data_IF_693737388358
#
_entry.id   IF_693737388358
#
_cell.length_a   1.000
_cell.length_b   1.000
_cell.length_c   1.000
_cell.angle_alpha   90.00
_cell.angle_beta   90.00
_cell.angle_gamma   90.00
#
_symmetry.space_group_name_H-M   'P 1'
#
loop_
_entity.id
_entity.type
_entity.pdbx_description
1 polymer ?
#
# COMPACT_ATOMS: atom_id res chain seq x y z
N UNK A 1 -21.16 -22.60 -8.00
CA UNK A 1 -20.78 -21.46 -6.69
C UNK A 1 -20.02 -22.92 -6.14
N UNK A 2 -18.35 -22.75 -6.07
CA UNK A 2 -17.84 -23.48 -5.23
C UNK A 2 -18.31 -23.58 -3.41
N UNK A 3 -18.23 -24.33 -2.99
CA UNK A 3 -18.85 -24.69 -2.06
C UNK A 3 -17.80 -24.01 -1.06
N UNK A 4 -18.61 -23.66 0.48
CA UNK A 4 -17.70 -23.28 1.83
C UNK A 4 -16.24 -24.24 2.08
N UNK A 5 -16.21 -25.81 1.99
CA UNK A 5 -15.44 -26.30 2.31
C UNK A 5 -14.37 -26.51 1.43
N UNK A 6 -14.55 -26.43 -0.05
CA UNK A 6 -13.27 -26.22 -1.63
C UNK A 6 -12.47 -25.06 -0.95
N UNK A 7 -13.11 -23.47 -0.82
CA UNK A 7 -12.32 -22.62 -0.42
C UNK A 7 -11.78 -22.27 0.71
N UNK A 8 -12.13 -23.47 2.06
CA UNK A 8 -11.50 -23.58 3.31
C UNK A 8 -10.12 -24.57 2.65
N UNK A 9 -10.13 -25.56 2.12
CA UNK A 9 -8.95 -26.15 1.85
C UNK A 9 -8.43 -25.57 0.89
N UNK A 10 -8.26 -24.47 -0.14
CA UNK A 10 -7.52 -23.82 -0.98
C UNK A 10 -6.70 -22.58 0.04
N UNK A 11 -7.43 -21.97 0.98
CA UNK A 11 -6.69 -21.18 1.97
C UNK A 11 -6.16 -21.94 3.02
N UNK A 12 -6.02 -23.27 3.32
CA UNK A 12 -5.26 -23.90 4.13
C UNK A 12 -4.12 -24.19 3.19
N UNK A 13 -4.20 -24.86 1.86
CA UNK A 13 -3.17 -24.79 0.85
C UNK A 13 -1.89 -23.76 0.57
N UNK A 14 -2.91 -22.70 0.70
CA UNK A 14 -2.18 -21.26 0.14
C UNK A 14 -1.09 -20.89 1.74
N UNK A 15 -1.81 -21.09 2.26
CA UNK A 15 -0.97 -20.54 3.83
C UNK A 15 0.30 -21.50 3.98
N UNK A 16 -0.10 -23.16 3.66
CA UNK A 16 1.16 -23.75 3.83
C UNK A 16 2.38 -23.79 2.94
N UNK A 17 1.65 -23.08 1.80
CA UNK A 17 2.46 -22.97 1.00
C UNK A 17 3.54 -21.55 1.15
N UNK A 18 3.02 -21.00 1.62
CA UNK A 18 3.22 -19.55 2.32
C UNK A 18 4.73 -19.68 3.24
N UNK A 19 4.36 -20.69 4.07
CA UNK A 19 5.14 -21.06 5.33
C UNK A 19 6.20 -21.74 5.19
N UNK A 20 6.41 -22.57 3.37
CA UNK A 20 7.18 -23.48 2.89
C UNK A 20 8.43 -21.84 2.56
N UNK A 21 7.70 -21.54 1.61
CA UNK A 21 8.46 -19.96 0.89
C UNK A 21 9.22 -19.27 1.68
N UNK A 22 8.65 -19.01 2.71
CA UNK A 22 9.07 -17.97 3.74
C UNK A 22 10.81 -18.70 4.93
N UNK A 23 10.74 -19.60 4.58
CA UNK A 23 11.80 -20.61 5.32
C UNK A 23 12.78 -20.97 4.31
N UNK A 24 12.45 -21.01 3.31
CA UNK A 24 13.13 -21.10 2.10
C UNK A 24 14.08 -19.94 1.86
N UNK A 25 13.58 -19.21 1.39
CA UNK A 25 14.27 -17.93 0.63
C UNK A 25 15.14 -17.18 1.45
N UNK A 26 15.74 -16.42 1.00
CA UNK A 26 16.65 -14.95 1.71
C UNK A 26 15.04 -14.09 2.18
N UNK A 27 15.51 -13.94 3.60
CA UNK A 27 14.47 -12.09 3.42
C UNK A 27 14.78 -11.70 2.41
N UNK A 28 13.56 -10.93 1.88
CA UNK A 28 13.61 -9.86 0.74
C UNK A 28 12.08 -9.04 1.12
N UNK A 29 12.19 -7.97 0.55
CA UNK A 29 10.89 -7.12 0.59
C UNK A 29 9.66 -7.80 0.44
N UNK A 30 8.68 -7.30 1.03
CA UNK A 30 7.15 -7.56 1.43
C UNK A 30 6.57 -7.41 -0.55
N UNK A 31 6.84 -6.60 -0.81
CA UNK A 31 6.33 -6.15 -2.35
C UNK A 31 6.71 -6.92 -3.63
N UNK A 32 8.46 -7.56 -3.36
CA UNK A 32 8.71 -7.96 -4.26
C UNK A 32 8.57 -9.76 -3.74
N UNK A 33 8.19 -10.34 -2.79
CA UNK A 33 8.26 -11.23 -2.19
C UNK A 33 6.48 -11.72 -2.69
N UNK A 34 5.46 -10.60 -2.82
CA UNK A 34 4.12 -10.69 -3.49
C UNK A 34 4.29 -10.80 -5.14
N UNK A 35 4.98 -9.99 -5.73
CA UNK A 35 5.27 -9.96 -7.13
C UNK A 35 5.33 -11.41 -8.12
N UNK A 36 6.88 -11.89 -7.18
CA UNK A 36 7.48 -13.00 -7.60
C UNK A 36 6.14 -14.28 -7.28
N UNK A 37 5.76 -14.42 -6.16
CA UNK A 37 4.85 -16.07 -5.50
C UNK A 37 3.23 -15.64 -5.49
N UNK A 38 3.06 -14.32 -5.65
CA UNK A 38 1.58 -14.15 -5.53
C UNK A 38 0.58 -14.45 -6.54
N UNK A 39 1.15 -15.03 -7.58
CA UNK A 39 0.18 -15.55 -8.69
C UNK A 39 -0.36 -17.14 -8.21
N UNK A 40 1.13 -17.76 -7.49
CA UNK A 40 0.76 -19.08 -6.89
C UNK A 40 -0.34 -19.01 -5.78
N UNK A 41 -0.63 -17.81 -4.93
CA UNK A 41 -1.55 -17.82 -4.01
C UNK A 41 -2.49 -16.27 -4.34
N UNK A 42 -3.27 -17.11 -5.22
CA UNK A 42 -4.21 -15.91 -5.45
C UNK A 42 -5.17 -15.32 -4.25
N UNK A 43 -5.95 -15.83 -3.30
CA UNK A 43 -6.53 -15.24 -2.38
C UNK A 43 -5.61 -14.42 -1.53
N UNK A 44 -4.82 -15.29 -0.45
CA UNK A 44 -3.43 -14.49 0.08
C UNK A 44 -3.18 -13.05 -0.69
N UNK A 45 -2.73 -13.34 -1.55
CA UNK A 45 -2.20 -11.86 -2.80
C UNK A 45 -2.90 -11.39 -2.84
N UNK A 46 -4.27 -10.99 -2.86
CA UNK A 46 -5.65 -10.06 -3.13
C UNK A 46 -5.87 -9.62 -1.51
N UNK A 47 -5.79 -10.52 -0.60
CA UNK A 47 -5.70 -9.58 1.35
C UNK A 47 -4.60 -8.88 1.49
N UNK A 48 -3.10 -9.47 0.82
CA UNK A 48 -2.07 -8.83 0.92
C UNK A 48 -1.94 -7.13 0.16
N UNK A 49 -2.33 -7.38 -1.00
CA UNK A 49 -2.77 -6.14 -1.62
C UNK A 49 -2.80 -4.83 -0.81
N UNK A 50 -3.96 -5.40 -0.17
CA UNK A 50 -4.77 -4.05 0.50
C UNK A 50 -4.13 -3.82 2.14
N UNK A 51 -3.06 -5.06 2.64
CA UNK A 51 -2.76 -4.79 4.27
C UNK A 51 -1.43 -3.83 3.70
N UNK A 52 -0.89 -4.00 2.41
CA UNK A 52 0.78 -3.70 2.13
C UNK A 52 0.53 -2.49 1.48
N UNK A 53 -0.57 -1.92 0.82
CA UNK A 53 -0.80 -0.75 0.53
C UNK A 53 -0.94 0.63 1.65
N UNK A 54 -1.33 -0.01 3.08
CA UNK A 54 -1.78 1.34 3.75
C UNK A 54 -0.26 1.41 4.37
N UNK A 55 -0.01 2.66 4.59
CA UNK A 55 1.55 2.86 5.55
C UNK A 55 1.31 2.42 6.77
N UNK A 56 2.08 2.45 7.16
CA UNK A 56 2.26 1.88 9.08
C UNK A 56 2.29 2.87 9.81
N UNK A 57 2.37 4.43 9.81
CA UNK A 57 1.97 5.54 10.23
C UNK A 57 1.27 6.50 9.17
N UNK A 58 1.02 7.33 10.23
CA UNK A 58 0.37 8.90 10.00
C UNK A 58 1.33 9.73 9.27
N UNK A 59 2.33 9.46 9.55
CA UNK A 59 3.52 10.82 9.52
C UNK A 59 3.39 11.25 7.74
N UNK A 60 3.20 10.37 6.68
CA UNK A 60 3.02 10.77 5.06
C UNK A 60 1.75 11.98 5.42
N UNK A 61 0.74 11.52 5.90
CA UNK A 61 -0.43 12.98 5.80
C UNK A 61 -0.20 13.74 7.01
N UNK A 62 0.49 14.18 7.83
CA UNK A 62 1.20 14.81 8.87
C UNK A 62 1.82 15.63 8.14
N UNK A 63 2.71 15.09 7.34
CA UNK A 63 3.66 15.93 6.36
C UNK A 63 2.99 16.83 5.60
N UNK A 64 2.23 16.13 4.62
CA UNK A 64 1.23 17.18 3.77
C UNK A 64 0.34 17.90 4.18
N UNK A 65 -0.07 17.74 5.43
CA UNK A 65 -0.94 18.52 6.03
C UNK A 65 -0.47 20.13 6.36
N UNK A 66 1.16 19.93 6.92
CA UNK A 66 2.10 20.82 7.32
C UNK A 66 2.65 21.63 6.49
N UNK A 67 2.58 20.80 5.50
CA UNK A 67 3.26 21.60 4.22
C UNK A 67 1.98 22.53 3.56
N UNK A 68 0.61 21.84 3.22
CA UNK A 68 -0.28 22.51 2.88
C UNK A 68 -0.52 23.68 3.69
N UNK A 69 -0.61 23.75 5.05
CA UNK A 69 -0.65 24.92 6.07
C UNK A 69 0.69 25.70 5.85
N UNK A 70 1.68 24.94 5.65
CA UNK A 70 2.62 26.41 5.19
C UNK A 70 2.49 27.22 3.79
N UNK A 71 1.95 26.68 3.30
CA UNK A 71 2.05 27.04 1.70
C UNK A 71 0.51 27.94 1.95
N UNK A 72 -0.16 27.31 2.29
CA UNK A 72 -2.12 27.91 2.38
C UNK A 72 -1.76 29.22 3.19
N UNK A 73 -0.33 29.63 3.95
CA UNK A 73 -0.32 31.19 4.58
C UNK A 73 -0.24 32.09 3.99
N UNK A 74 -1.48 33.10 4.20
CA UNK A 74 -2.32 34.30 3.82
C UNK A 74 -0.77 35.48 3.41
N UNK A 75 -0.08 35.36 4.17
CA UNK A 75 1.11 35.85 3.85
C UNK A 75 1.76 36.06 2.45
N UNK A 76 1.41 34.20 1.93
CA UNK A 76 2.54 34.41 1.04
C UNK A 76 2.10 33.80 -0.31
N UNK A 77 0.89 33.27 -0.11
CA UNK A 77 0.21 32.86 -1.56
C UNK A 77 -1.41 32.89 -1.97
N UNK A 78 -2.19 33.47 -1.16
CA UNK A 78 -3.53 33.62 -0.93
C UNK A 78 -3.97 32.80 -2.22
N UNK A 79 -3.85 31.52 -2.16
CA UNK A 79 -4.13 30.03 -2.89
C UNK A 79 -5.43 30.02 -2.65
N UNK A 80 -6.47 29.47 -3.11
CA UNK A 80 -7.70 29.03 -2.76
C UNK A 80 -7.85 27.28 -2.76
N UNK A 81 -8.81 27.13 -1.63
CA UNK A 81 -8.32 25.49 -1.22
C UNK A 81 -8.00 24.61 -2.62
N UNK A 82 -9.10 25.11 -3.59
CA UNK A 82 -8.61 23.92 -4.76
C UNK A 82 -6.73 24.01 -5.22
N UNK A 83 -6.71 24.88 -5.45
CA UNK A 83 -5.30 25.07 -6.13
C UNK A 83 -4.53 25.01 -5.03
N UNK A 84 -4.36 25.01 -3.97
CA UNK A 84 -3.85 24.55 -3.09
C UNK A 84 -3.93 22.82 -3.38
N UNK A 85 -4.93 22.34 -2.46
CA UNK A 85 -4.92 20.43 -3.06
C UNK A 85 -4.41 20.72 -4.07
N UNK A 86 -4.17 20.94 -5.43
CA UNK A 86 -3.66 20.46 -6.70
C UNK A 86 -2.05 20.50 -6.64
N UNK A 87 -1.61 21.99 -5.67
CA UNK A 87 -0.45 21.74 -5.63
C UNK A 87 -0.05 21.03 -4.83
N UNK A 88 -0.40 20.19 -3.46
CA UNK A 88 0.08 19.13 -2.36
C UNK A 88 -0.12 18.28 -3.79
N UNK A 89 -1.07 18.09 -4.45
CA UNK A 89 -0.80 16.43 -5.54
C UNK A 89 0.31 16.64 -6.40
N UNK A 90 0.22 17.47 -7.05
CA UNK A 90 1.54 17.28 -7.77
C UNK A 90 2.72 17.46 -7.02
N UNK A 91 2.86 18.22 -5.64
CA UNK A 91 4.55 17.88 -5.19
C UNK A 91 4.40 16.18 -5.01
N UNK A 92 3.53 15.96 -4.32
CA UNK A 92 3.24 14.50 -4.06
C UNK A 92 3.65 13.22 -5.10
N UNK A 93 3.37 13.54 -6.70
CA UNK A 93 2.90 12.88 -7.66
C UNK A 93 4.37 12.90 -8.25
N UNK A 94 5.30 14.31 -7.92
CA UNK A 94 6.31 15.18 -8.98
C UNK A 94 7.62 13.97 -8.44
N UNK A 95 7.21 14.17 -6.90
CA UNK A 95 8.63 13.55 -5.92
C UNK A 95 9.10 12.04 -6.29
N UNK A 96 7.86 11.08 -6.56
CA UNK A 96 8.00 10.03 -6.74
C UNK A 96 8.43 9.46 -8.65
N UNK A 97 8.92 10.61 -8.98
CA UNK A 97 9.27 9.88 -10.27
C UNK A 97 10.96 10.60 -10.27
#
# INVERSE_FOLDING_TARGET
MPTNNVIQKTISEEISHYGSLVKTDSPMDAVLFWQRYGEQMPILKAMVQKYLSAPGTSVPSESAFSSSAYIGRKERAQLSPENLSYTVFLQDKLRSI
#
